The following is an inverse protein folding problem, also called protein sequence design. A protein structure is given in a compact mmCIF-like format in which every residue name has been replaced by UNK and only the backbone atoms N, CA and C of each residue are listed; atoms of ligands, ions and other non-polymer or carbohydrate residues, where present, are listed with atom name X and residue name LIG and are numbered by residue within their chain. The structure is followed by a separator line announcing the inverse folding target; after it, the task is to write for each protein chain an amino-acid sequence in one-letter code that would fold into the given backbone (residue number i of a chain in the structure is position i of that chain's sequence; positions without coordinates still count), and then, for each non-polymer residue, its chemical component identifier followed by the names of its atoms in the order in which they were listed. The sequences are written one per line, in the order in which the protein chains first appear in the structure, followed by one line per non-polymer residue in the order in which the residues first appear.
data_IF_973543904622
#
_entry.id   IF_973543904622
#
_cell.length_a   1.000
_cell.length_b   1.000
_cell.length_c   1.000
_cell.angle_alpha   90.00
_cell.angle_beta   90.00
_cell.angle_gamma   90.00
#
_symmetry.space_group_name_H-M   'P 1'
#
loop_
_entity.id
_entity.type
_entity.pdbx_description
1 polymer ?
#
# COMPACT_ATOMS: atom_id res chain seq x y z
N UNK A 1 28.81 15.96 -44.50
CA UNK A 1 30.23 15.90 -44.97
C UNK A 1 30.87 16.28 -43.33
N UNK A 2 31.92 16.00 -42.77
CA UNK A 2 32.93 16.46 -41.73
C UNK A 2 32.10 16.70 -40.42
N UNK A 3 33.11 16.41 -38.93
CA UNK A 3 34.36 15.36 -38.66
C UNK A 3 34.20 15.36 -37.25
N UNK A 4 34.38 14.09 -37.00
CA UNK A 4 35.52 13.95 -35.70
C UNK A 4 35.64 14.83 -34.53
N UNK A 5 35.59 14.47 -33.11
CA UNK A 5 36.97 14.23 -32.33
C UNK A 5 36.40 14.45 -30.55
N UNK A 6 36.56 13.21 -30.11
CA UNK A 6 36.84 12.98 -28.84
C UNK A 6 38.17 13.99 -28.61
N UNK A 7 38.70 14.04 -27.29
CA UNK A 7 40.12 13.51 -26.82
C UNK A 7 39.97 13.18 -25.59
N UNK A 8 40.28 11.90 -24.97
CA UNK A 8 41.45 11.87 -23.71
C UNK A 8 42.00 12.08 -23.31
N UNK A 9 42.79 13.15 -21.68
CA UNK A 9 43.62 13.11 -21.00
C UNK A 9 43.65 12.05 -20.14
N UNK A 10 44.47 11.55 -19.98
CA UNK A 10 45.37 10.93 -19.01
C UNK A 10 46.15 11.94 -17.81
N UNK A 11 46.19 11.93 -16.77
CA UNK A 11 47.39 12.23 -16.00
C UNK A 11 47.79 11.35 -14.86
N UNK A 12 48.77 10.66 -15.18
CA UNK A 12 49.83 10.47 -14.34
C UNK A 12 50.73 11.41 -13.48
N UNK A 13 50.92 11.57 -12.50
CA UNK A 13 52.27 11.50 -12.41
C UNK A 13 53.24 11.18 -10.84
N UNK A 14 53.96 10.45 -11.26
CA UNK A 14 55.33 9.48 -10.38
C UNK A 14 55.98 10.31 -10.35
N UNK A 15 56.33 10.47 -8.71
CA UNK A 15 58.05 11.23 -8.43
C UNK A 15 58.37 10.75 -7.08
N UNK A 16 59.27 9.49 -6.61
CA UNK A 16 60.46 9.02 -6.19
C UNK A 16 61.29 9.96 -5.73
N UNK A 17 62.00 9.96 -4.18
CA UNK A 17 63.28 9.70 -3.98
C UNK A 17 63.66 10.22 -2.18
N UNK A 18 64.11 9.45 -1.92
CA UNK A 18 64.91 8.93 -1.18
C UNK A 18 65.61 10.22 0.04
N UNK A 19 65.94 10.12 1.25
CA UNK A 19 67.10 10.48 1.71
C UNK A 19 67.16 9.50 3.31
N UNK A 20 68.04 8.64 3.35
CA UNK A 20 68.87 7.87 4.70
C UNK A 20 68.87 8.63 5.79
N UNK A 21 68.98 8.44 6.80
CA UNK A 21 69.80 8.48 8.17
C UNK A 21 69.09 7.58 9.36
N UNK A 22 70.40 7.16 9.63
CA UNK A 22 70.30 5.75 10.85
C UNK A 22 70.48 6.43 12.35
N UNK A 23 69.84 5.97 13.48
CA UNK A 23 69.82 6.14 14.74
C UNK A 23 69.43 4.81 15.22
N UNK A 24 70.34 4.07 15.33
CA UNK A 24 70.81 3.35 16.77
C UNK A 24 69.14 2.83 17.67
N UNK A 25 69.24 1.38 17.59
CA UNK A 25 69.07 0.37 18.91
C UNK A 25 68.12 1.16 19.86
N UNK A 26 66.87 0.66 20.24
CA UNK A 26 66.35 0.09 21.46
C UNK A 26 65.94 -1.29 21.52
N UNK A 27 66.59 -2.53 21.88
CA UNK A 27 65.83 -3.73 22.30
C UNK A 27 64.79 -3.48 23.32
N UNK A 28 63.69 -3.49 22.47
CA UNK A 28 62.58 -4.19 23.39
C UNK A 28 61.77 -5.50 23.00
N UNK A 29 62.61 -6.81 23.29
CA UNK A 29 62.00 -8.26 22.70
C UNK A 29 60.26 -8.07 23.76
N UNK A 30 59.31 -7.83 23.01
CA UNK A 30 57.92 -8.11 23.29
C UNK A 30 57.82 -9.40 22.63
N UNK A 31 58.01 -10.67 23.55
CA UNK A 31 57.05 -11.93 23.18
C UNK A 31 55.52 -11.86 23.46
N UNK A 32 55.26 -11.25 22.06
CA UNK A 32 53.67 -11.52 21.78
C UNK A 32 53.25 -12.70 21.62
N UNK A 33 52.60 -12.94 22.99
CA UNK A 33 52.02 -14.52 22.57
C UNK A 33 51.55 -14.95 21.64
N UNK A 34 51.64 -15.87 20.79
CA UNK A 34 50.78 -16.66 19.64
C UNK A 34 49.51 -16.99 19.99
N UNK A 35 49.16 -17.04 21.16
CA UNK A 35 47.81 -16.96 22.00
C UNK A 35 46.86 -15.70 21.69
N UNK A 36 47.41 -14.67 22.00
CA UNK A 36 46.95 -13.20 21.54
C UNK A 36 46.33 -13.16 19.85
N UNK A 37 46.62 -13.35 19.13
CA UNK A 37 46.64 -13.53 17.62
C UNK A 37 45.83 -14.03 16.85
N UNK A 38 45.33 -15.67 18.46
CA UNK A 38 44.45 -16.43 17.88
C UNK A 38 42.94 -15.78 18.42
N UNK A 39 43.15 -14.72 19.95
CA UNK A 39 41.79 -14.71 20.06
C UNK A 39 41.20 -13.06 19.27
N UNK A 40 42.33 -12.68 18.60
CA UNK A 40 41.88 -11.66 17.98
C UNK A 40 41.00 -12.30 16.82
N UNK A 41 41.38 -13.20 15.91
CA UNK A 41 41.06 -13.93 14.94
C UNK A 41 39.75 -14.47 15.56
N UNK A 42 39.32 -15.48 16.75
CA UNK A 42 38.70 -15.45 16.77
C UNK A 42 37.46 -14.80 17.37
N UNK A 43 37.49 -13.29 18.07
CA UNK A 43 36.76 -12.14 17.87
C UNK A 43 36.02 -12.11 16.67
N UNK A 44 37.19 -12.07 15.31
CA UNK A 44 36.62 -11.35 14.27
C UNK A 44 35.62 -12.62 13.40
N UNK A 45 35.69 -13.78 13.64
CA UNK A 45 34.77 -14.65 13.21
C UNK A 45 33.59 -14.57 13.76
N UNK A 46 33.31 -14.41 15.25
CA UNK A 46 32.28 -14.42 16.22
C UNK A 46 31.73 -13.25 16.09
N UNK A 47 32.22 -11.87 15.52
CA UNK A 47 31.66 -11.09 14.93
C UNK A 47 31.03 -11.23 13.50
N UNK A 48 31.87 -11.89 12.62
CA UNK A 48 31.52 -11.67 11.39
C UNK A 48 30.11 -13.21 11.47
N UNK A 49 30.05 -14.16 12.52
CA UNK A 49 29.09 -14.71 12.53
C UNK A 49 27.73 -14.21 13.34
N UNK A 50 28.44 -13.41 14.28
CA UNK A 50 26.89 -12.69 15.11
C UNK A 50 26.44 -11.50 13.84
N UNK A 51 27.05 -10.94 12.58
CA UNK A 51 26.49 -9.99 11.72
C UNK A 51 25.97 -10.64 10.95
N UNK A 52 26.15 -11.90 10.83
CA UNK A 52 25.53 -13.13 9.87
C UNK A 52 24.10 -13.05 10.15
N UNK A 53 23.91 -13.82 11.78
CA UNK A 53 22.47 -13.93 12.48
C UNK A 53 21.69 -12.85 12.44
N UNK A 54 22.11 -11.35 12.83
CA UNK A 54 21.71 -10.59 12.86
C UNK A 54 21.08 -9.61 11.26
N UNK A 55 21.84 -10.30 10.34
CA UNK A 55 21.24 -10.07 8.64
C UNK A 55 20.11 -11.13 8.60
N UNK A 56 19.95 -12.09 9.35
CA UNK A 56 18.91 -12.98 8.96
C UNK A 56 17.61 -13.06 9.95
N UNK A 57 17.65 -12.20 10.93
CA UNK A 57 16.01 -11.16 11.78
C UNK A 57 15.50 -10.05 10.88
N UNK A 58 16.52 -9.59 9.88
CA UNK A 58 16.23 -8.20 9.03
C UNK A 58 15.02 -8.61 8.33
N UNK A 59 15.05 -9.92 7.84
CA UNK A 59 14.38 -10.32 6.68
C UNK A 59 12.60 -10.78 7.24
N UNK A 60 12.12 -10.68 8.72
CA UNK A 60 11.07 -11.30 9.04
C UNK A 60 10.29 -10.26 9.90
N UNK A 61 10.25 -9.08 9.86
CA UNK A 61 9.25 -8.12 10.07
C UNK A 61 8.31 -8.63 9.10
N UNK A 62 7.10 -8.77 9.56
CA UNK A 62 6.00 -9.65 8.68
C UNK A 62 5.16 -7.90 8.52
N UNK A 63 5.94 -6.96 7.65
CA UNK A 63 5.20 -6.13 6.87
C UNK A 63 4.21 -6.87 6.47
N UNK A 64 3.04 -6.58 6.69
CA UNK A 64 1.55 -7.35 6.68
C UNK A 64 1.58 -7.90 5.83
N UNK A 65 0.88 -8.73 4.91
CA UNK A 65 0.57 -9.52 3.77
C UNK A 65 0.28 -8.06 2.51
N UNK A 66 0.52 -8.87 1.21
CA UNK A 66 0.42 -7.37 0.27
C UNK A 66 -0.90 -6.36 0.45
N UNK A 67 -2.32 -6.90 0.96
CA UNK A 67 -2.95 -5.91 1.26
C UNK A 67 -2.92 -5.06 2.35
N UNK A 68 -2.69 -5.53 3.12
CA UNK A 68 -2.05 -4.73 4.40
C UNK A 68 -1.44 -3.23 4.37
N UNK A 69 -0.18 -3.91 3.19
CA UNK A 69 0.85 -2.96 2.85
C UNK A 69 0.16 -1.34 1.56
N UNK A 70 -0.47 -2.51 1.08
CA UNK A 70 -1.57 -1.50 -0.47
C UNK A 70 -2.62 -0.49 0.57
N UNK A 71 -3.34 -1.21 1.65
CA UNK A 71 -4.35 -0.41 2.16
C UNK A 71 -3.37 0.59 2.55
N UNK A 72 -2.48 0.64 3.42
CA UNK A 72 -1.77 1.44 4.31
C UNK A 72 -1.22 2.82 2.98
N UNK A 73 -0.64 2.40 2.18
CA UNK A 73 -0.36 3.04 0.74
C UNK A 73 -1.59 3.99 0.51
N UNK A 74 -2.89 3.27 0.37
CA UNK A 74 -4.07 3.61 -0.16
C UNK A 74 -4.63 4.98 0.80
N UNK A 75 -4.43 4.47 2.19
CA UNK A 75 -5.20 5.53 2.97
C UNK A 75 -3.79 6.97 3.00
N UNK A 76 -2.31 7.23 2.56
CA UNK A 76 -1.47 7.78 2.97
C UNK A 76 -1.63 8.61 1.60
N UNK A 77 -2.55 7.97 0.53
CA UNK A 77 -2.79 8.89 -0.82
C UNK A 77 -1.87 8.29 -2.07
N UNK A 78 -0.80 7.28 -1.16
CA UNK A 78 0.32 6.96 -2.02
C UNK A 78 -0.43 5.23 -3.22
N UNK A 79 -0.94 6.06 -4.26
CA UNK A 79 -1.86 5.13 -4.81
C UNK A 79 -1.48 4.47 -5.99
N UNK A 80 0.11 4.53 -6.23
CA UNK A 80 1.11 3.94 -7.26
C UNK A 80 1.80 2.62 -6.11
N UNK A 81 1.90 3.09 -5.05
CA UNK A 81 2.28 2.15 -3.85
C UNK A 81 0.97 1.32 -3.77
N UNK A 82 0.14 1.81 -3.26
CA UNK A 82 -0.99 0.89 -3.31
C UNK A 82 -1.27 0.03 -4.52
N UNK A 83 -1.46 0.45 -5.45
CA UNK A 83 -1.39 -0.54 -7.13
C UNK A 83 -0.97 -1.36 -7.12
N UNK A 84 0.83 -1.23 -7.02
CA UNK A 84 1.60 -2.20 -6.76
C UNK A 84 1.58 -3.40 -5.96
N UNK A 85 1.28 -2.93 -4.80
CA UNK A 85 1.09 -4.19 -3.76
C UNK A 85 -0.19 -5.07 -3.77
N UNK A 86 -1.08 -4.40 -4.40
CA UNK A 86 -2.23 -5.31 -4.53
C UNK A 86 -2.30 -5.90 -6.28
N UNK A 87 -1.56 -5.48 -7.13
CA UNK A 87 -1.49 -6.12 -8.24
C UNK A 87 -0.29 -7.47 -8.10
N UNK A 88 0.73 -6.85 -7.39
CA UNK A 88 0.97 -8.85 -6.74
C UNK A 88 0.65 -9.34 -6.40
N UNK A 89 -0.26 -9.02 -5.37
CA UNK A 89 -1.33 -9.84 -4.63
C UNK A 89 -2.42 -10.78 -5.29
N UNK A 90 -2.93 -9.70 -6.26
CA UNK A 90 -3.64 -10.39 -7.49
C UNK A 90 -3.50 -11.59 -8.39
N UNK A 91 -2.02 -11.47 -8.73
CA UNK A 91 -1.24 -12.25 -9.48
C UNK A 91 -0.99 -13.38 -8.65
N UNK A 92 -0.72 -13.29 -7.32
CA UNK A 92 -0.21 -14.59 -6.74
C UNK A 92 -1.95 -15.37 -6.45
N UNK A 93 -3.27 -14.49 -5.80
CA UNK A 93 -4.08 -15.17 -5.60
C UNK A 93 -5.65 -14.18 -6.10
N UNK A 94 -5.68 -14.22 -7.16
CA UNK A 94 -7.30 -13.11 -7.95
C UNK A 94 -8.48 -13.52 -6.68
N UNK A 95 -8.40 -14.62 -6.28
CA UNK A 95 -9.89 -14.98 -5.50
C UNK A 95 -9.46 -14.43 -3.73
N UNK A 96 -8.41 -13.82 -3.71
CA UNK A 96 -8.16 -13.69 -2.42
C UNK A 96 -9.21 -13.09 -1.54
N UNK A 97 -9.87 -12.85 -0.30
CA UNK A 97 -10.70 -12.43 0.20
C UNK A 97 -9.98 -11.93 1.38
N UNK A 98 -9.93 -10.74 1.89
CA UNK A 98 -9.69 -9.93 3.45
C UNK A 98 -10.67 -9.87 3.91
N UNK A 99 -10.22 -10.25 5.76
CA UNK A 99 -12.20 -9.69 6.24
C UNK A 99 -10.45 -8.68 7.21
N UNK A 100 -11.26 -7.80 7.26
CA UNK A 100 -10.98 -6.37 7.88
C UNK A 100 -11.79 -5.93 8.88
N UNK A 101 -11.53 -5.82 10.41
CA UNK A 101 -12.64 -6.02 11.46
C UNK A 101 -13.66 -7.00 11.77
N UNK A 102 -14.54 -6.76 12.32
CA UNK A 102 -15.26 -8.28 12.12
C UNK A 102 -15.87 -8.71 11.28
N UNK A 103 -16.14 -8.34 10.27
CA UNK A 103 -16.81 -9.09 8.84
C UNK A 103 -16.38 -8.51 8.09
N UNK A 104 -15.83 -7.37 7.62
CA UNK A 104 -15.71 -6.65 6.20
C UNK A 104 -14.89 -7.49 5.21
N UNK A 105 -15.39 -8.21 4.55
CA UNK A 105 -14.96 -9.19 3.33
C UNK A 105 -14.78 -8.23 2.02
N UNK A 106 -13.51 -8.14 1.50
CA UNK A 106 -13.32 -7.14 0.31
C UNK A 106 -12.30 -8.17 -0.32
N UNK A 107 -12.53 -8.57 -1.84
CA UNK A 107 -11.69 -9.11 -2.83
C UNK A 107 -10.45 -8.78 -2.82
N UNK A 108 -9.19 -9.24 -3.39
CA UNK A 108 -7.87 -8.81 -3.61
C UNK A 108 -8.16 -7.76 -5.19
N UNK A 109 -9.27 -7.83 -6.40
CA UNK A 109 -9.09 -7.22 -7.09
C UNK A 109 -10.33 -5.94 -6.96
N UNK A 110 -11.64 -5.86 -5.54
CA UNK A 110 -12.07 -4.62 -5.44
C UNK A 110 -10.89 -3.68 -5.01
N UNK A 111 -9.92 -3.95 -4.19
CA UNK A 111 -8.78 -3.17 -3.32
C UNK A 111 -8.19 -2.71 -4.78
N UNK A 112 -7.40 -3.23 -5.98
CA UNK A 112 -6.44 -3.11 -7.16
C UNK A 112 -7.68 -1.81 -7.65
N UNK A 113 -9.08 -2.71 -8.23
CA UNK A 113 -9.97 -1.85 -8.97
C UNK A 113 -9.85 -0.30 -8.21
N UNK A 114 -10.12 0.14 -6.78
CA UNK A 114 -10.47 1.07 -6.02
C UNK A 114 -9.13 1.81 -5.99
N UNK A 115 -7.68 1.15 -6.06
CA UNK A 115 -6.38 1.62 -6.17
C UNK A 115 -6.00 2.74 -7.41
N UNK A 116 -6.40 1.58 -8.72
CA UNK A 116 -6.48 2.19 -9.87
C UNK A 116 -6.87 3.33 -10.50
N UNK A 117 -8.28 2.93 -10.01
CA UNK A 117 -9.43 4.22 -9.87
C UNK A 117 -8.64 5.51 -9.18
N UNK A 118 -7.99 5.80 -7.94
CA UNK A 118 -7.66 6.47 -7.17
C UNK A 118 -6.56 7.00 -8.21
N UNK A 119 -5.65 6.44 -8.42
CA UNK A 119 -4.57 6.17 -9.62
C UNK A 119 -4.25 6.86 -10.90
N UNK A 120 -5.61 7.32 -11.50
CA UNK A 120 -6.57 7.75 -12.76
C UNK A 120 -6.08 6.56 -13.72
N UNK A 121 -5.82 5.56 -13.51
CA UNK A 121 -6.14 4.55 -14.04
C UNK A 121 -7.46 3.53 -14.69
N UNK A 122 -8.30 4.72 -15.11
CA UNK A 122 -9.99 4.73 -15.05
C UNK A 122 -10.04 3.72 -15.69
N UNK A 123 -9.53 3.20 -16.89
CA UNK A 123 -10.05 1.96 -17.93
C UNK A 123 -9.97 0.65 -16.92
N UNK A 124 -8.62 0.58 -16.59
CA UNK A 124 -8.03 -0.69 -16.26
C UNK A 124 -8.70 -1.08 -14.62
N UNK A 125 -9.57 -0.05 -13.90
CA UNK A 125 -9.97 0.02 -12.44
C UNK A 125 -11.49 -0.55 -13.24
N UNK A 126 -12.04 -0.02 -14.29
CA UNK A 126 -13.44 -0.76 -14.35
C UNK A 126 -13.30 -2.33 -15.24
N UNK A 127 -12.34 -2.42 -15.13
CA UNK A 127 -11.85 -4.18 -15.95
C UNK A 127 -12.14 -4.81 -14.76
N UNK A 128 -10.49 -3.79 -13.88
CA UNK A 128 -10.73 -5.04 -12.54
C UNK A 128 -11.87 -5.05 -11.67
N UNK A 129 -12.73 -4.19 -11.44
CA UNK A 129 -14.39 -4.03 -10.66
C UNK A 129 -14.85 -4.87 -11.32
N UNK A 130 -15.02 -4.48 -12.75
CA UNK A 130 -16.49 -5.86 -13.01
C UNK A 130 -15.72 -6.83 -13.00
N UNK A 131 -14.33 -7.23 -12.97
CA UNK A 131 -13.98 -8.93 -12.78
C UNK A 131 -14.34 -9.10 -11.89
N UNK A 132 -13.84 -7.81 -10.13
CA UNK A 132 -14.02 -8.57 -9.30
C UNK A 132 -15.78 -8.83 -8.28
N UNK A 133 -16.94 -7.66 -8.90
CA UNK A 133 -18.12 -8.52 -8.82
C UNK A 133 -18.53 -9.53 -9.90
N UNK A 134 -17.78 -10.12 -10.66
CA UNK A 134 -18.41 -11.22 -11.79
C UNK A 134 -18.03 -12.41 -10.66
N UNK A 135 -17.21 -12.26 -10.68
CA UNK A 135 -16.27 -13.33 -9.26
C UNK A 135 -16.74 -13.73 -8.26
N UNK A 136 -17.67 -12.95 -7.53
CA UNK A 136 -18.11 -12.59 -5.63
C UNK A 136 -19.59 -13.45 -5.52
N UNK A 137 -20.12 -13.26 -7.07
CA UNK A 137 -21.77 -13.94 -6.78
C UNK A 137 -22.35 -13.35 -5.52
N UNK A 138 -23.93 -13.34 -5.38
CA UNK A 138 -24.69 -12.54 -4.86
C UNK A 138 -24.89 -12.54 -3.56
N UNK A 139 -23.79 -13.14 -2.43
CA UNK A 139 -23.81 -13.32 -1.36
C UNK A 139 -22.72 -12.77 -0.35
N UNK A 140 -22.03 -11.50 -0.96
CA UNK A 140 -21.21 -10.79 -0.27
C UNK A 140 -21.61 -9.25 -0.43
N UNK A 141 -21.25 -8.52 0.54
CA UNK A 141 -20.82 -7.00 0.91
C UNK A 141 -19.93 -6.48 0.05
N UNK A 142 -20.25 -6.12 -1.41
CA UNK A 142 -19.38 -5.29 -2.28
C UNK A 142 -19.69 -3.48 -2.62
N UNK A 143 -20.21 -3.16 -1.46
CA UNK A 143 -20.55 -1.75 -1.82
C UNK A 143 -19.24 -0.77 -1.78
N UNK A 144 -18.34 -1.12 -1.84
CA UNK A 144 -17.20 -0.43 -2.20
C UNK A 144 -16.79 -0.83 -3.39
N UNK A 145 -16.66 -2.10 -4.04
CA UNK A 145 -16.36 -2.54 -5.36
C UNK A 145 -17.71 -1.95 -6.41
N UNK A 146 -18.81 -1.59 -6.15
CA UNK A 146 -20.20 -1.12 -6.95
C UNK A 146 -19.77 0.61 -7.00
N UNK A 147 -19.32 0.94 -5.80
CA UNK A 147 -19.73 2.31 -5.20
C UNK A 147 -18.13 2.62 -6.21
N UNK A 148 -17.40 2.34 -6.22
CA UNK A 148 -16.32 2.75 -7.64
C UNK A 148 -16.46 2.32 -8.67
N UNK A 149 -16.94 0.99 -8.78
CA UNK A 149 -17.45 1.34 -10.38
C UNK A 149 -18.43 2.74 -10.73
N UNK A 150 -19.16 2.57 -10.67
CA UNK A 150 -19.70 3.93 -10.86
C UNK A 150 -19.45 5.13 -10.79
N UNK A 151 -18.72 5.11 -9.80
CA UNK A 151 -17.26 6.49 -9.87
C UNK A 151 -16.65 6.65 -10.97
N UNK A 152 -15.62 5.27 -11.29
CA UNK A 152 -15.17 4.97 -12.96
C UNK A 152 -15.88 5.19 -14.32
N UNK A 153 -17.29 4.53 -14.32
CA UNK A 153 -18.55 4.69 -15.27
C UNK A 153 -18.44 6.17 -15.33
N UNK A 154 -18.81 7.07 -14.27
CA UNK A 154 -19.12 8.59 -14.75
C UNK A 154 -18.00 8.84 -14.66
N UNK A 155 -16.84 9.02 -14.54
CA UNK A 155 -15.52 9.92 -15.08
C UNK A 155 -14.97 9.06 -16.06
N UNK A 156 -15.82 8.13 -17.03
CA UNK A 156 -15.86 7.78 -18.09
C UNK A 156 -16.55 8.08 -19.20
N UNK A 157 -17.66 8.72 -18.74
CA UNK A 157 -18.64 9.72 -19.51
C UNK A 157 -20.00 8.90 -18.94
N UNK A 158 -19.85 7.67 -18.95
CA UNK A 158 -21.29 7.14 -19.08
C UNK A 158 -21.70 7.17 -17.62
N UNK A 159 -22.59 8.36 -17.45
CA UNK A 159 -23.13 8.89 -16.44
C UNK A 159 -24.02 8.20 -15.51
N UNK A 160 -25.11 7.43 -16.45
CA UNK A 160 -26.07 6.75 -16.72
C UNK A 160 -25.85 5.39 -15.79
N UNK A 161 -24.94 4.68 -16.15
CA UNK A 161 -24.31 3.83 -15.32
C UNK A 161 -23.70 4.27 -13.96
N UNK A 162 -22.73 5.38 -14.44
CA UNK A 162 -22.24 5.72 -13.00
C UNK A 162 -23.43 6.01 -12.40
N UNK A 163 -24.52 6.57 -12.22
CA UNK A 163 -25.49 6.99 -11.22
C UNK A 163 -25.81 5.80 -10.03
N UNK A 164 -26.12 4.76 -11.38
CA UNK A 164 -26.78 3.80 -11.09
C UNK A 164 -26.16 3.16 -10.01
N UNK A 165 -24.19 2.60 -10.42
CA UNK A 165 -23.93 2.30 -9.35
C UNK A 165 -23.53 2.77 -8.30
N UNK A 166 -23.11 4.15 -8.18
CA UNK A 166 -23.13 5.21 -7.15
C UNK A 166 -24.05 4.80 -6.43
N UNK A 167 -25.41 4.75 -6.64
CA UNK A 167 -26.42 4.61 -5.32
C UNK A 167 -26.39 3.46 -5.37
N UNK A 168 -26.37 2.45 -5.92
CA UNK A 168 -26.14 0.63 -5.35
C UNK A 168 -25.16 1.02 -4.28
N UNK A 169 -24.14 1.32 -4.96
CA UNK A 169 -22.98 1.27 -3.81
C UNK A 169 -23.13 1.76 -2.58
N UNK A 170 -23.41 2.96 -2.19
CA UNK A 170 -24.05 4.50 -1.28
C UNK A 170 -24.88 3.06 -0.37
N UNK A 171 -26.15 2.73 -1.30
CA UNK A 171 -27.11 1.71 -0.25
C UNK A 171 -26.07 0.85 -0.15
N UNK A 172 -25.64 0.11 -0.66
CA UNK A 172 -25.28 -0.85 0.54
C UNK A 172 -24.00 -1.05 1.16
N UNK A 173 -23.64 0.28 1.40
CA UNK A 173 -22.90 0.65 2.73
C UNK A 173 -23.24 0.97 3.94
N UNK A 174 -24.52 1.82 3.18
CA UNK A 174 -25.43 1.55 5.14
C UNK A 174 -26.46 0.51 5.06
N UNK A 175 -26.58 -0.51 4.58
CA UNK A 175 -27.09 -1.71 4.42
C UNK A 175 -25.88 -2.43 5.64
N UNK A 176 -24.63 -2.88 5.44
CA UNK A 176 -23.57 -2.61 5.71
C UNK A 176 -23.48 -2.61 7.18
N UNK A 177 -23.54 -0.94 6.98
CA UNK A 177 -23.41 -0.54 8.45
C UNK A 177 -24.59 -1.03 9.63
N UNK A 178 -25.84 -1.16 8.93
CA UNK A 178 -27.01 -1.42 9.78
C UNK A 178 -26.79 -2.80 10.21
N UNK A 179 -26.10 -4.07 9.23
CA UNK A 179 -25.97 -5.28 9.54
C UNK A 179 -24.64 -5.19 10.86
N UNK A 180 -23.56 -4.41 10.49
CA UNK A 180 -22.79 -4.55 11.84
C UNK A 180 -23.31 -3.75 13.20
N UNK A 181 -24.17 -2.72 13.07
CA UNK A 181 -24.81 -2.25 14.61
C UNK A 181 -25.66 -3.05 15.04
N UNK A 182 -26.18 -4.62 14.31
CA UNK A 182 -27.19 -4.59 14.73
C UNK A 182 -26.39 -6.53 15.26
N UNK A 183 -25.89 -6.80 14.50
CA UNK A 183 -24.86 -7.68 14.68
C UNK A 183 -24.19 -7.91 15.74
N UNK A 184 -22.98 -6.55 15.99
CA UNK A 184 -22.10 -6.36 16.91
C UNK A 184 -22.36 -5.37 17.89
N UNK A 185 -23.59 -5.21 17.96
CA UNK A 185 -24.43 -4.07 19.01
C UNK A 185 -23.71 -4.10 20.13
N UNK A 186 -23.53 -5.14 20.93
CA UNK A 186 -22.28 -4.73 22.19
C UNK A 186 -21.14 -5.14 22.37
N UNK A 187 -20.74 -4.89 21.02
CA UNK A 187 -19.26 -5.08 21.10
C UNK A 187 -18.49 -4.26 20.52
N UNK A 188 -18.13 -4.26 19.54
CA UNK A 188 -17.38 -2.95 18.25
C UNK A 188 -18.45 -2.56 17.20
N UNK A 189 -20.15 -2.71 17.28
CA UNK A 189 -20.85 -2.07 15.76
C UNK A 189 -20.97 -0.83 15.89
N UNK A 190 -20.69 -0.31 17.10
CA UNK A 190 -20.94 1.57 17.26
C UNK A 190 -19.33 1.94 17.23
N UNK A 191 -18.02 1.36 17.44
CA UNK A 191 -17.55 2.34 17.30
C UNK A 191 -17.08 2.77 15.27
N UNK A 192 -17.77 1.65 14.37
CA UNK A 192 -17.39 1.54 13.24
C UNK A 192 -17.83 2.97 12.78
N UNK A 193 -18.80 3.63 13.03
CA UNK A 193 -19.60 4.83 12.59
C UNK A 193 -19.71 5.50 13.69
N UNK A 194 -18.62 5.56 14.31
CA UNK A 194 -18.61 6.83 15.65
C UNK A 194 -19.28 8.23 15.15
N UNK A 195 -20.47 8.89 16.12
CA UNK A 195 -20.92 10.06 15.56
C UNK A 195 -21.31 10.12 13.97
N UNK A 196 -21.94 9.10 13.50
CA UNK A 196 -22.85 8.96 12.68
C UNK A 196 -21.90 9.71 11.02
N UNK A 197 -20.38 10.00 10.84
CA UNK A 197 -19.68 10.29 10.12
C UNK A 197 -20.19 9.47 8.46
N UNK A 198 -20.40 8.23 8.67
CA UNK A 198 -20.07 7.54 7.60
C UNK A 198 -21.70 7.62 7.36
N UNK A 199 -22.73 7.29 8.01
CA UNK A 199 -24.03 7.44 7.74
C UNK A 199 -24.33 8.60 7.02
N UNK A 200 -24.18 9.87 7.94
CA UNK A 200 -24.19 11.65 7.24
C UNK A 200 -24.14 11.33 5.67
N UNK A 201 -23.34 11.10 5.86
CA UNK A 201 -22.02 11.13 4.10
C UNK A 201 -22.68 10.47 3.62
N UNK A 202 -23.59 9.28 3.48
CA UNK A 202 -24.05 8.41 2.59
C UNK A 202 -25.32 9.00 2.00
N UNK A 203 -26.27 9.21 3.52
CA UNK A 203 -27.52 9.76 3.46
C UNK A 203 -27.54 11.11 2.48
N UNK A 204 -26.31 11.95 2.68
CA UNK A 204 -26.19 13.05 1.76
C UNK A 204 -26.33 13.16 0.53
N UNK A 205 -25.21 12.14 0.18
CA UNK A 205 -24.99 11.35 -1.38
C UNK A 205 -26.43 10.89 -2.34
N UNK A 206 -27.16 10.50 -1.39
CA UNK A 206 -28.36 9.69 -2.05
C UNK A 206 -29.71 10.96 -2.36
N UNK A 207 -29.23 11.73 -0.81
CA UNK A 207 -30.57 12.79 -1.10
C UNK A 207 -30.19 13.71 -2.29
N UNK A 208 -28.64 13.83 -2.82
CA UNK A 208 -28.18 14.66 -4.08
C UNK A 208 -29.00 13.69 -5.16
N UNK A 209 -28.55 12.87 -5.05
CA UNK A 209 -29.45 11.49 -6.43
C UNK A 209 -30.76 11.95 -5.99
N UNK A 210 -31.60 11.67 -5.45
CA UNK A 210 -32.70 12.13 -5.58
C UNK A 210 -33.17 13.22 -5.92
N UNK A 211 -32.59 14.38 -5.96
CA UNK A 211 -33.19 15.11 -6.27
C UNK A 211 -33.17 15.79 -8.10
N UNK A 212 -31.96 14.77 -8.55
CA UNK A 212 -32.07 14.33 -9.80
C UNK A 212 -31.03 15.43 -10.41
N UNK A 213 -31.06 16.64 -9.90
CA UNK A 213 -30.15 18.10 -10.32
C UNK A 213 -29.40 18.48 -9.76
N UNK A 214 -28.36 17.35 -9.62
CA UNK A 214 -26.80 17.59 -8.74
C UNK A 214 -25.88 17.70 -9.90
N UNK A 215 -24.73 18.47 -9.28
CA UNK A 215 -23.43 18.73 -10.00
C UNK A 215 -22.70 17.32 -9.79
N UNK A 216 -22.28 17.07 -10.93
CA UNK A 216 -21.25 16.01 -11.22
C UNK A 216 -20.22 15.66 -10.17
N UNK A 217 -19.40 17.06 -10.67
CA UNK A 217 -18.22 17.15 -9.26
C UNK A 217 -18.22 16.83 -8.66
N UNK A 218 -19.44 17.41 -7.89
CA UNK A 218 -19.97 17.77 -6.00
C UNK A 218 -20.23 15.97 -5.72
N UNK A 219 -20.90 15.49 -6.58
CA UNK A 219 -21.47 13.75 -6.08
C UNK A 219 -20.08 13.27 -6.57
N UNK A 220 -19.30 13.05 -7.32
CA UNK A 220 -18.03 12.22 -7.28
C UNK A 220 -17.02 12.61 -6.06
N UNK A 221 -17.04 13.41 -6.26
CA UNK A 221 -16.18 13.81 -4.71
C UNK A 221 -16.55 13.40 -3.22
N UNK A 222 -18.04 13.71 -3.30
CA UNK A 222 -18.72 13.24 -1.90
C UNK A 222 -18.85 12.23 -1.85
N UNK A 223 -18.94 11.52 -3.04
CA UNK A 223 -18.76 9.61 -2.40
C UNK A 223 -17.54 9.25 -2.44
N UNK A 224 -16.28 9.57 -3.63
CA UNK A 224 -15.10 9.25 -2.96
C UNK A 224 -14.69 9.85 -1.32
N UNK A 225 -15.51 10.74 -1.18
CA UNK A 225 -15.19 11.37 0.84
C UNK A 225 -15.67 9.55 1.82
N UNK A 226 -17.29 9.30 1.29
CA UNK A 226 -17.19 8.58 1.66
C UNK A 226 -16.57 7.34 1.91
N UNK A 227 -16.43 6.82 1.01
CA UNK A 227 -15.78 5.82 0.22
C UNK A 227 -14.40 5.23 1.33
N UNK A 228 -13.97 6.49 1.32
CA UNK A 228 -12.53 6.88 2.05
C UNK A 228 -12.67 6.80 3.57
N UNK A 229 -14.04 7.59 3.85
CA UNK A 229 -14.37 7.65 5.33
C UNK A 229 -14.55 6.39 6.39
N UNK A 230 -15.37 5.12 5.08
CA UNK A 230 -16.03 3.95 5.58
C UNK A 230 -14.71 3.26 5.53
N UNK A 231 -13.54 3.36 4.30
CA UNK A 231 -12.04 2.54 4.53
C UNK A 231 -11.50 2.60 6.07
N UNK A 232 -11.45 4.24 6.71
CA UNK A 232 -10.52 4.62 7.69
C UNK A 232 -11.43 4.23 9.22
N UNK A 233 -12.73 3.97 8.84
CA UNK A 233 -13.75 3.87 9.93
C UNK A 233 -12.97 2.26 10.87
N UNK A 234 -12.46 1.65 10.23
CA UNK A 234 -11.89 0.49 10.95
C UNK A 234 -10.36 0.89 11.87
N UNK A 235 -9.95 2.18 11.30
CA UNK A 235 -8.70 2.15 11.90
C UNK A 235 -8.49 2.60 13.86
N UNK A 236 -9.36 3.75 13.99
CA UNK A 236 -9.77 4.01 15.26
C UNK A 236 -9.91 2.81 16.60
N UNK A 237 -9.22 1.56 17.00
CA UNK A 237 -9.11 1.00 17.33
C UNK A 237 -7.22 1.03 18.04
#
# INVERSE_FOLDING_TARGET
MRKRMLPVIQCAFRCTRHSTLATRHLSLRSHGSTAMKRMARMYSIVLALVAIFLSACGANFQAGSGAAQGREALIRGDYQDAVSSFQSSAQADPNKTYTFGPQLKEGILSYLGRAQYLNGQLEAARDTLKKDLAQQGSNKNFALTQLYLGLTEARLGDQQAGLRDIESGTKGILDFLNYVQQTFRFDIGKLWDTGDLIRNAANANLAMIERGNFDWPMLVSSSEALAMRFERGWKNE
#
